data_IF_927465550048
#
_entry.id   IF_927465550048
#
_cell.length_a   1.000
_cell.length_b   1.000
_cell.length_c   1.000
_cell.angle_alpha   90.00
_cell.angle_beta   90.00
_cell.angle_gamma   90.00
#
_symmetry.space_group_name_H-M   'P 1'
#
loop_
_entity.id
_entity.type
_entity.pdbx_description
1 polymer ?
#
# COMPACT_ATOMS: atom_id res chain seq x y z
N UNK A 1 5.07 6.20 -12.59
CA UNK A 1 6.45 5.45 -13.35
C UNK A 1 4.89 4.16 -13.87
N UNK A 2 4.38 3.41 -12.69
CA UNK A 2 3.73 2.18 -12.71
C UNK A 2 2.33 2.69 -13.96
N UNK A 3 1.37 3.54 -13.59
CA UNK A 3 0.37 3.23 -14.58
C UNK A 3 0.81 3.88 -16.32
N UNK A 4 2.05 4.86 -16.22
CA UNK A 4 2.62 4.79 -17.66
C UNK A 4 2.80 3.40 -18.47
N UNK A 5 3.52 2.91 -17.87
CA UNK A 5 4.11 1.48 -18.18
C UNK A 5 2.56 0.67 -18.58
N UNK A 6 1.87 0.45 -17.84
CA UNK A 6 0.67 0.01 -18.13
C UNK A 6 0.24 0.63 -19.14
N UNK A 7 -0.06 1.69 -19.65
CA UNK A 7 -0.78 2.52 -20.79
C UNK A 7 0.09 2.11 -21.67
N UNK A 8 1.57 2.10 -21.57
CA UNK A 8 2.26 1.88 -22.95
C UNK A 8 1.88 0.48 -23.50
N UNK A 9 1.77 -0.67 -22.53
CA UNK A 9 1.98 -2.08 -23.18
C UNK A 9 0.32 -1.92 -23.78
N UNK A 10 -0.64 -1.45 -22.55
CA UNK A 10 -1.58 -1.62 -23.71
C UNK A 10 -1.81 -0.66 -24.99
N UNK A 11 -1.37 0.44 -25.37
CA UNK A 11 -0.99 0.80 -26.84
C UNK A 11 0.01 0.39 -27.65
N UNK A 12 1.29 -1.02 -27.34
CA UNK A 12 1.91 -1.41 -27.92
C UNK A 12 1.32 -2.42 -28.59
N UNK A 13 0.52 -3.55 -27.89
CA UNK A 13 0.32 -4.88 -27.92
C UNK A 13 -1.16 -4.87 -28.27
N UNK A 14 -1.17 -5.66 -29.20
CA UNK A 14 -2.59 -6.01 -29.66
C UNK A 14 -3.45 -6.95 -28.51
N UNK A 15 -5.13 -7.12 -28.47
CA UNK A 15 -5.77 -7.61 -27.12
C UNK A 15 -5.18 -9.01 -27.02
N UNK A 16 -5.47 -10.08 -27.85
CA UNK A 16 -4.39 -10.76 -28.00
C UNK A 16 -3.49 -11.26 -27.19
N UNK A 17 -2.24 -10.46 -27.44
CA UNK A 17 -0.98 -10.83 -26.52
C UNK A 17 -0.97 -9.85 -25.16
N UNK A 18 -1.96 -9.44 -24.62
CA UNK A 18 -1.51 -8.29 -23.45
C UNK A 18 -1.56 -9.28 -22.43
N UNK A 19 -2.49 -10.17 -22.48
CA UNK A 19 -2.15 -11.19 -21.13
C UNK A 19 -1.13 -11.73 -21.28
N UNK A 20 -0.37 -12.56 -22.11
CA UNK A 20 0.99 -13.08 -21.72
C UNK A 20 2.00 -11.55 -21.48
N UNK A 21 1.74 -10.67 -22.25
CA UNK A 21 3.17 -9.45 -22.06
C UNK A 21 2.93 -8.60 -20.45
N UNK A 22 1.61 -8.62 -20.06
CA UNK A 22 1.07 -8.59 -18.77
C UNK A 22 1.64 -9.24 -17.39
N UNK A 23 1.53 -10.68 -18.06
CA UNK A 23 1.83 -11.85 -17.31
C UNK A 23 3.43 -11.83 -16.71
N UNK A 24 4.55 -11.73 -18.20
CA UNK A 24 5.76 -11.35 -18.42
C UNK A 24 6.49 -10.08 -17.42
N UNK A 25 5.71 -8.88 -17.56
CA UNK A 25 6.46 -8.13 -16.98
C UNK A 25 5.38 -7.99 -15.69
N UNK A 26 4.69 -8.46 -14.90
CA UNK A 26 4.49 -9.05 -14.08
C UNK A 26 5.88 -9.78 -12.66
N UNK A 27 6.21 -10.46 -13.83
CA UNK A 27 7.36 -12.06 -13.16
C UNK A 27 8.41 -10.88 -12.20
N UNK A 28 8.96 -9.43 -13.07
CA UNK A 28 9.76 -8.82 -11.95
C UNK A 28 9.20 -8.17 -11.00
N UNK A 29 7.81 -7.84 -11.14
CA UNK A 29 7.20 -7.18 -9.96
C UNK A 29 6.88 -7.73 -8.66
N UNK A 30 7.42 -9.77 -9.00
CA UNK A 30 6.75 -10.55 -8.08
C UNK A 30 7.74 -10.76 -7.47
N UNK A 31 9.11 -10.80 -8.07
CA UNK A 31 10.48 -11.24 -7.53
C UNK A 31 10.96 -10.35 -6.63
N UNK A 32 11.03 -8.56 -6.85
CA UNK A 32 11.40 -7.94 -6.62
C UNK A 32 11.35 -7.77 -5.06
N UNK A 33 9.95 -7.70 -4.60
CA UNK A 33 9.44 -8.24 -2.78
C UNK A 33 10.23 -8.97 -2.40
N UNK A 34 10.67 -10.65 -2.82
CA UNK A 34 11.08 -11.33 -2.06
C UNK A 34 12.64 -11.39 -2.28
N UNK A 35 13.59 -10.50 -3.16
CA UNK A 35 14.56 -10.41 -3.18
C UNK A 35 15.03 -9.45 -2.30
N UNK A 36 14.26 -8.24 -2.13
CA UNK A 36 14.39 -6.94 -1.29
C UNK A 36 15.19 -7.20 0.10
N UNK A 37 13.87 -7.81 0.74
CA UNK A 37 14.46 -8.08 2.13
C UNK A 37 15.75 -8.48 2.59
N UNK A 38 16.64 -9.53 1.21
CA UNK A 38 17.29 -10.62 1.76
C UNK A 38 18.75 -9.73 1.04
N UNK A 39 18.19 -8.68 -0.19
CA UNK A 39 19.40 -7.79 -0.58
C UNK A 39 19.88 -6.54 0.77
N UNK A 40 18.86 -6.36 0.96
CA UNK A 40 19.17 -5.26 1.95
C UNK A 40 19.60 -5.84 3.07
N UNK A 41 19.46 -6.80 3.85
CA UNK A 41 20.19 -7.37 4.71
C UNK A 41 21.17 -7.84 4.72
N UNK A 42 21.98 -8.43 3.25
CA UNK A 42 23.05 -8.38 2.91
C UNK A 42 23.70 -7.35 3.10
N UNK A 43 23.69 -6.21 2.13
CA UNK A 43 24.26 -5.21 2.05
C UNK A 43 24.12 -4.24 3.02
N UNK A 44 23.45 -4.12 4.09
CA UNK A 44 23.68 -3.69 5.82
C UNK A 44 24.31 -4.56 6.58
N UNK A 45 24.46 -5.55 6.29
CA UNK A 45 25.39 -6.71 7.36
C UNK A 45 26.48 -7.19 6.74
N UNK A 46 26.85 -6.41 5.89
CA UNK A 46 28.60 -6.51 4.65
C UNK A 46 28.98 -4.92 4.48
N UNK A 47 27.82 -4.77 4.05
CA UNK A 47 28.17 -3.56 3.42
C UNK A 47 28.01 -1.97 3.79
N UNK A 48 28.19 -0.89 3.45
CA UNK A 48 27.29 0.64 3.89
C UNK A 48 26.29 0.47 3.40
N UNK A 49 25.38 1.31 3.86
CA UNK A 49 23.16 1.26 3.70
C UNK A 49 23.56 1.85 2.63
N UNK A 50 24.36 3.33 2.13
CA UNK A 50 24.23 3.92 1.26
C UNK A 50 24.58 3.30 -0.20
N UNK A 51 24.46 1.68 -0.15
CA UNK A 51 24.75 1.30 -1.19
C UNK A 51 23.41 0.61 -2.35
N UNK A 52 22.60 0.35 -0.89
CA UNK A 52 20.92 0.20 -1.23
C UNK A 52 20.30 1.34 -2.45
N UNK A 53 20.94 2.92 -1.87
CA UNK A 53 20.90 4.06 -3.25
C UNK A 53 21.43 4.04 -4.22
N UNK A 54 22.64 4.20 -4.05
CA UNK A 54 23.40 3.77 -5.33
C UNK A 54 23.31 2.65 -6.13
N UNK A 55 23.04 1.49 -5.67
CA UNK A 55 22.27 0.19 -6.61
C UNK A 55 21.16 0.66 -7.45
N UNK A 56 20.27 2.09 -7.43
CA UNK A 56 19.05 1.94 -7.96
C UNK A 56 19.56 3.14 -9.31
N UNK A 57 20.93 3.88 -9.02
CA UNK A 57 21.27 4.34 -10.18
C UNK A 57 21.82 3.86 -11.39
N UNK A 58 22.38 2.57 -11.55
CA UNK A 58 22.57 1.71 -12.91
C UNK A 58 21.66 1.06 -13.36
N UNK A 59 20.44 0.45 -12.49
CA UNK A 59 19.67 -0.02 -12.69
C UNK A 59 18.36 1.34 -13.43
N UNK A 60 18.22 2.56 -12.82
CA UNK A 60 17.56 3.69 -13.44
C UNK A 60 18.21 4.22 -14.63
N UNK A 61 19.29 4.40 -15.04
CA UNK A 61 20.19 5.00 -16.17
C UNK A 61 19.94 3.87 -17.07
N UNK A 62 19.97 2.34 -16.98
CA UNK A 62 19.63 1.29 -17.76
C UNK A 62 18.00 1.31 -18.20
N UNK A 63 17.45 1.77 -17.51
CA UNK A 63 15.83 1.76 -17.71
C UNK A 63 15.55 2.78 -18.52
N UNK A 64 16.46 3.99 -18.17
CA UNK A 64 16.36 5.44 -19.16
C UNK A 64 16.82 5.06 -20.63
N UNK A 65 18.07 4.69 -20.80
CA UNK A 65 18.06 4.24 -21.93
C UNK A 65 17.44 3.60 -23.02
N UNK A 66 16.88 2.02 -22.32
CA UNK A 66 16.19 1.23 -22.70
C UNK A 66 14.49 1.99 -23.33
N UNK A 67 14.49 2.92 -22.31
CA UNK A 67 12.62 3.47 -22.65
C UNK A 67 13.36 4.46 -23.87
N UNK A 68 14.33 5.53 -23.94
CA UNK A 68 14.76 6.07 -24.89
C UNK A 68 15.26 5.60 -26.48
N UNK A 69 15.81 4.30 -26.08
CA UNK A 69 16.02 3.26 -27.36
C UNK A 69 14.87 2.86 -28.05
N UNK A 70 13.60 2.42 -27.51
CA UNK A 70 12.81 1.74 -28.16
C UNK A 70 11.41 1.64 -27.52
N UNK A 71 11.21 3.09 -26.84
CA UNK A 71 9.44 3.07 -26.69
C UNK A 71 9.60 4.46 -27.40
N UNK A 72 8.12 4.32 -28.21
CA UNK A 72 7.86 4.94 -29.35
C UNK A 72 7.22 6.29 -28.53
N UNK A 73 7.35 7.47 -29.22
CA UNK A 73 6.48 8.70 -28.85
C UNK A 73 5.19 8.89 -28.62
N UNK A 74 4.57 8.55 -27.87
CA UNK A 74 3.38 8.51 -27.51
C UNK A 74 2.25 10.14 -27.50
N UNK A 75 2.12 10.96 -28.24
CA UNK A 75 1.53 12.02 -27.91
C UNK A 75 0.34 11.85 -28.13
N UNK A 76 -0.75 12.49 -27.78
CA UNK A 76 -1.64 13.04 -27.33
C UNK A 76 -1.95 13.86 -28.04
N UNK A 77 -2.89 14.75 -29.36
CA UNK A 77 -2.95 15.91 -29.89
C UNK A 77 -3.45 17.02 -28.96
N UNK A 78 -4.81 16.39 -28.18
CA UNK A 78 -5.63 16.91 -27.43
C UNK A 78 -5.40 16.80 -26.36
N UNK A 79 -4.19 16.90 -25.56
CA UNK A 79 -4.11 16.82 -23.92
C UNK A 79 -4.59 17.92 -23.13
N UNK A 80 -5.34 17.83 -22.05
CA UNK A 80 -5.96 18.96 -21.44
C UNK A 80 -4.84 19.59 -20.39
N UNK A 81 -5.00 20.81 -20.62
CA UNK A 81 -4.19 21.89 -19.72
C UNK A 81 -3.17 21.01 -18.37
N UNK A 82 -2.39 21.06 -18.27
CA UNK A 82 -2.34 20.75 -16.28
C UNK A 82 -2.76 21.68 -15.47
N UNK A 83 -3.12 21.02 -14.24
CA UNK A 83 -4.09 21.68 -13.53
C UNK A 83 -2.93 21.58 -12.64
N UNK A 84 -1.94 23.16 -12.50
CA UNK A 84 -0.98 23.17 -11.85
C UNK A 84 -1.36 23.62 -10.56
N UNK A 85 -2.53 24.92 -10.64
CA UNK A 85 -2.81 25.27 -9.16
C UNK A 85 -3.24 24.12 -8.16
N UNK A 86 -3.85 22.92 -8.63
CA UNK A 86 -4.45 21.63 -7.94
C UNK A 86 -2.93 21.43 -7.48
N UNK A 87 -2.30 20.63 -8.36
CA UNK A 87 -0.94 20.45 -7.74
C UNK A 87 -0.28 21.10 -6.93
N UNK A 88 -0.09 22.03 -6.69
CA UNK A 88 0.39 22.81 -6.03
C UNK A 88 -0.18 22.87 -4.68
N UNK A 89 -1.79 23.33 -4.75
CA UNK A 89 -2.47 22.91 -3.42
C UNK A 89 -2.80 21.18 -2.76
N UNK A 90 -2.56 20.51 -3.76
CA UNK A 90 -2.93 19.27 -3.48
C UNK A 90 -1.19 18.65 -2.91
N UNK A 91 -0.67 19.03 -3.60
CA UNK A 91 0.96 18.15 -3.25
C UNK A 91 1.65 19.25 -2.05
N UNK A 92 1.29 20.14 -2.16
CA UNK A 92 2.06 20.99 -0.80
C UNK A 92 0.70 20.61 0.14
N UNK A 93 -0.43 20.81 0.54
CA UNK A 93 -0.96 19.18 1.57
C UNK A 93 -0.74 18.38 1.96
N UNK A 94 -0.50 17.42 1.19
CA UNK A 94 -0.33 16.40 1.25
C UNK A 94 1.43 16.36 2.12
N UNK A 95 2.25 17.23 1.43
CA UNK A 95 3.68 17.31 2.03
C UNK A 95 3.72 17.42 3.30
N UNK A 96 3.20 18.85 3.68
CA UNK A 96 2.56 18.95 5.05
C UNK A 96 2.50 18.03 5.83
N UNK A 97 1.29 17.51 5.25
CA UNK A 97 0.80 16.49 6.15
C UNK A 97 1.61 15.31 6.89
N UNK A 98 2.10 14.97 5.49
CA UNK A 98 3.39 13.55 5.88
C UNK A 98 4.20 14.10 6.73
N UNK A 99 4.50 15.31 6.71
CA UNK A 99 5.67 16.46 7.46
C UNK A 99 5.40 16.12 8.72
N UNK A 100 4.07 16.50 9.27
CA UNK A 100 3.46 16.74 10.71
C UNK A 100 3.58 15.29 11.61
N UNK A 101 3.14 14.32 10.40
CA UNK A 101 2.93 12.92 11.11
C UNK A 101 4.77 12.01 11.11
N UNK A 102 5.64 12.90 10.70
CA UNK A 102 6.31 11.94 10.75
C UNK A 102 7.14 13.10 12.09
N UNK A 103 7.35 14.10 12.24
CA UNK A 103 8.41 14.98 13.18
C UNK A 103 7.45 15.27 14.46
N UNK A 104 5.86 14.64 14.67
CA UNK A 104 4.92 14.27 15.70
C UNK A 104 6.12 13.50 16.81
N UNK A 105 6.43 12.04 16.32
CA UNK A 105 6.97 11.08 17.08
C UNK A 105 8.78 11.67 17.17
N UNK A 106 8.98 12.87 16.79
CA UNK A 106 10.29 12.93 17.12
C UNK A 106 10.46 14.34 18.58
N UNK A 107 9.16 14.86 18.57
CA UNK A 107 9.13 15.89 19.23
C UNK A 107 10.05 17.29 19.10
N UNK A 108 10.00 17.12 17.88
CA UNK A 108 11.87 18.41 17.46
C UNK A 108 10.45 19.86 17.25
N UNK A 109 8.56 20.07 17.36
CA UNK A 109 8.49 21.28 17.47
C UNK A 109 7.30 21.16 18.32
N UNK A 110 7.24 22.56 18.75
CA UNK A 110 6.08 22.78 19.50
C UNK A 110 4.61 22.28 18.98
N UNK A 111 4.22 22.11 20.34
CA UNK A 111 2.23 21.78 19.92
C UNK A 111 1.87 22.96 19.13
N UNK A 112 2.12 24.22 19.00
CA UNK A 112 1.62 25.36 18.41
C UNK A 112 1.79 25.43 16.77
N UNK A 113 3.01 24.71 16.78
CA UNK A 113 3.71 25.21 15.32
C UNK A 113 3.53 24.11 14.32
N UNK A 114 3.02 22.54 15.22
CA UNK A 114 2.50 21.46 14.81
C UNK A 114 1.09 21.64 14.35
N UNK A 115 0.53 22.22 14.99
CA UNK A 115 -0.87 22.65 14.97
C UNK A 115 -1.12 23.46 14.31
N UNK A 116 -0.18 24.83 14.02
CA UNK A 116 -0.06 25.44 12.30
C UNK A 116 0.20 24.52 11.39
N UNK A 117 0.77 23.96 11.15
CA UNK A 117 1.40 22.97 10.07
C UNK A 117 -0.06 22.11 10.20
N UNK A 118 -0.55 21.41 10.67
CA UNK A 118 -1.68 20.59 10.34
C UNK A 118 -2.91 21.01 9.73
N UNK A 119 -3.12 22.75 10.62
CA UNK A 119 -4.46 23.58 9.88
C UNK A 119 -4.05 24.01 8.78
N UNK A 120 -2.57 24.51 8.22
CA UNK A 120 -2.25 24.63 7.15
C UNK A 120 -2.35 23.58 6.01
N UNK A 121 -2.19 22.41 6.52
CA UNK A 121 -2.15 21.78 5.78
C UNK A 121 -3.84 21.40 4.92
N UNK A 122 -4.31 20.95 6.26
CA UNK A 122 -6.05 21.07 6.01
C UNK A 122 -6.68 22.07 4.98
N UNK A 123 -5.92 23.51 5.61
CA UNK A 123 -6.74 24.47 4.35
C UNK A 123 -6.21 24.57 2.85
N UNK A 124 -5.22 24.27 2.76
CA UNK A 124 -4.32 23.46 1.05
C UNK A 124 -5.44 22.52 0.93
N UNK A 125 -5.63 21.31 1.56
CA UNK A 125 -6.45 20.59 0.72
C UNK A 125 -7.53 20.62 0.72
N UNK A 126 -8.33 21.42 1.66
CA UNK A 126 -9.89 22.00 1.30
C UNK A 126 -9.76 22.96 0.20
N UNK A 127 -8.91 23.89 0.04
CA UNK A 127 -8.74 24.66 -1.16
C UNK A 127 -8.39 23.77 -2.87
N UNK A 128 -7.58 23.00 -2.27
CA UNK A 128 -7.58 21.88 -3.21
C UNK A 128 -9.25 21.82 -3.45
N UNK A 129 -9.91 20.74 -2.86
CA UNK A 129 -11.63 20.04 -2.66
C UNK A 129 -12.17 21.37 -3.36
N UNK A 130 -12.11 23.12 -3.30
CA UNK A 130 -13.23 23.74 -3.59
C UNK A 130 -12.83 23.95 -5.04
N UNK A 131 -11.53 24.13 -5.53
CA UNK A 131 -10.70 24.55 -6.33
C UNK A 131 -10.95 23.39 -7.85
N UNK A 132 -10.94 21.91 -7.44
CA UNK A 132 -11.36 20.78 -8.24
C UNK A 132 -12.45 20.39 -8.56
N UNK A 133 -13.60 21.29 -7.86
CA UNK A 133 -15.27 21.55 -8.03
C UNK A 133 -16.11 22.09 -9.42
N UNK A 134 -14.92 23.63 -9.60
CA UNK A 134 -15.08 24.09 -11.12
C UNK A 134 -14.03 24.27 -11.68
N UNK A 135 -13.13 22.77 -12.09
CA UNK A 135 -12.61 22.69 -13.08
C UNK A 135 -13.17 21.46 -14.05
N UNK A 136 -13.20 21.27 -15.00
CA UNK A 136 -13.36 19.96 -16.13
C UNK A 136 -12.81 19.08 -16.04
N UNK A 137 -11.57 19.70 -16.19
CA UNK A 137 -10.58 18.21 -16.17
C UNK A 137 -9.24 18.64 -14.59
N UNK A 138 -9.96 18.14 -13.56
CA UNK A 138 -8.59 19.07 -12.38
C UNK A 138 -7.71 17.76 -12.53
N UNK A 139 -6.51 17.89 -11.30
CA UNK A 139 -5.86 17.11 -11.56
C UNK A 139 -6.22 15.38 -10.50
N UNK A 140 -6.98 15.38 -10.13
CA UNK A 140 -8.01 14.37 -9.23
C UNK A 140 -9.13 14.09 -9.59
N UNK A 141 -9.68 13.77 -9.98
CA UNK A 141 -11.74 13.59 -10.44
C UNK A 141 -12.23 12.74 -9.21
N UNK A 142 -12.69 13.92 -8.56
CA UNK A 142 -13.39 13.62 -7.00
C UNK A 142 -14.32 13.27 -7.33
N UNK A 143 -14.81 13.28 -9.07
CA UNK A 143 -16.32 12.83 -8.79
C UNK A 143 -16.62 11.00 -9.16
N UNK A 144 -15.46 10.35 -9.12
CA UNK A 144 -14.81 9.17 -9.03
C UNK A 144 -15.78 8.66 -8.15
N UNK A 145 -15.25 9.47 -7.05
CA UNK A 145 -15.77 8.60 -5.26
C UNK A 145 -17.35 8.74 -5.64
N UNK A 146 -18.13 9.40 -6.17
CA UNK A 146 -19.80 8.74 -6.61
C UNK A 146 -19.67 7.50 -6.60
N UNK A 147 -18.85 7.04 -7.42
CA UNK A 147 -19.13 5.40 -7.56
C UNK A 147 -18.76 4.11 -6.82
N UNK A 148 -19.95 3.83 -6.38
CA UNK A 148 -19.77 2.85 -4.39
C UNK A 148 -18.70 2.29 -4.79
N UNK A 149 -17.89 1.18 -6.18
CA UNK A 149 -17.06 -0.09 -5.92
C UNK A 149 -16.12 1.23 -5.84
N UNK A 150 -16.18 1.54 -6.20
CA UNK A 150 -14.44 3.13 -6.36
C UNK A 150 -13.92 3.64 -5.15
N UNK A 151 -15.40 4.25 -4.51
CA UNK A 151 -15.37 4.88 -3.27
C UNK A 151 -14.74 3.68 -2.44
N UNK A 152 -15.17 2.42 -1.96
CA UNK A 152 -15.03 1.52 -1.14
C UNK A 152 -13.67 0.71 -1.99
N UNK A 153 -13.07 0.43 -2.46
CA UNK A 153 -12.15 -0.03 -3.40
C UNK A 153 -10.65 1.27 -2.54
N UNK A 154 -10.69 2.71 -3.62
CA UNK A 154 -9.92 3.67 -3.10
C UNK A 154 -9.60 3.73 -1.64
N UNK A 155 -11.35 4.47 -1.24
CA UNK A 155 -11.28 4.70 0.38
C UNK A 155 -10.83 3.72 1.24
N UNK A 156 -11.46 2.94 1.26
CA UNK A 156 -11.40 1.16 2.36
C UNK A 156 -9.91 0.92 2.13
N UNK A 157 -9.38 0.39 1.02
CA UNK A 157 -8.12 0.44 -0.03
C UNK A 157 -6.90 1.69 1.23
N UNK A 158 -7.02 2.60 1.34
CA UNK A 158 -6.58 3.84 2.02
C UNK A 158 -6.79 3.42 3.64
N UNK A 159 -7.86 3.27 4.20
CA UNK A 159 -7.82 2.93 5.37
C UNK A 159 -7.07 1.94 6.12
N UNK A 160 -7.02 0.86 4.97
CA UNK A 160 -6.55 -0.62 5.40
C UNK A 160 -5.07 -0.53 5.44
N UNK A 161 -4.51 0.37 4.44
CA UNK A 161 -3.34 0.09 4.03
C UNK A 161 -2.37 1.25 5.47
N UNK A 162 -3.40 2.10 6.00
CA UNK A 162 -2.98 2.57 6.96
C UNK A 162 -2.12 1.65 7.95
N UNK A 163 -3.58 0.67 8.61
CA UNK A 163 -2.50 -0.19 9.52
C UNK A 163 -1.70 -1.41 9.08
N UNK A 164 -1.91 -1.51 7.76
CA UNK A 164 -1.05 -2.82 6.98
C UNK A 164 0.44 -2.47 6.85
N UNK A 165 0.37 -0.79 6.32
CA UNK A 165 1.51 -0.04 5.76
C UNK A 165 2.98 -0.15 6.82
N UNK A 166 2.58 0.18 8.26
CA UNK A 166 3.39 0.00 8.91
C UNK A 166 4.50 -0.91 9.26
N UNK A 167 3.90 -1.93 8.96
CA UNK A 167 4.63 -3.48 9.38
C UNK A 167 6.19 -3.72 8.32
N UNK A 168 5.90 -3.15 7.52
CA UNK A 168 7.47 -2.98 6.81
C UNK A 168 8.59 -2.75 8.06
N UNK A 169 7.84 -1.85 8.38
CA UNK A 169 9.16 -0.83 9.74
C UNK A 169 9.12 -1.59 11.15
N UNK A 170 7.80 -2.09 11.20
CA UNK A 170 7.44 -2.73 13.09
C UNK A 170 8.23 -3.76 13.11
N UNK A 171 8.59 -4.77 11.65
CA UNK A 171 8.36 -6.60 11.75
C UNK A 171 10.01 -5.86 11.95
N UNK A 172 11.37 -5.68 11.08
CA UNK A 172 12.15 -5.34 11.36
C UNK A 172 12.82 -4.54 12.58
N UNK A 173 12.01 -3.73 13.37
CA UNK A 173 12.53 -3.32 14.08
C UNK A 173 12.00 -4.33 15.79
N UNK A 174 11.38 -4.80 15.11
CA UNK A 174 10.79 -6.08 16.56
C UNK A 174 12.10 -6.98 16.30
N UNK A 175 12.22 -7.28 15.18
CA UNK A 175 13.71 -8.83 14.98
C UNK A 175 14.90 -8.49 15.11
N UNK A 176 15.46 -7.34 14.86
CA UNK A 176 16.52 -6.15 14.94
C UNK A 176 17.00 -6.04 16.16
N UNK A 177 15.96 -5.30 16.47
CA UNK A 177 16.40 -4.38 18.39
C UNK A 177 15.28 -4.92 19.27
N UNK A 178 14.36 -5.70 18.97
CA UNK A 178 13.76 -6.44 20.19
C UNK A 178 14.30 -7.55 20.51
N UNK A 179 14.25 -8.38 19.35
CA UNK A 179 14.81 -9.80 19.44
C UNK A 179 16.23 -10.16 19.10
N UNK A 180 17.22 -9.51 18.89
CA UNK A 180 18.37 -9.60 18.34
C UNK A 180 19.01 -9.61 17.59
N UNK A 181 18.26 -10.33 16.06
CA UNK A 181 18.27 -11.01 14.85
C UNK A 181 19.55 -10.26 14.17
N UNK A 182 20.49 -10.45 13.19
CA UNK A 182 20.92 -9.76 12.38
C UNK A 182 20.56 -9.09 10.91
N UNK A 183 20.70 -8.23 10.63
CA UNK A 183 19.83 -7.96 9.69
C UNK A 183 19.47 -8.95 8.43
N UNK A 184 20.08 -10.03 8.36
CA UNK A 184 20.14 -10.78 7.06
C UNK A 184 19.30 -11.69 7.60
N UNK A 185 19.24 -11.82 8.98
CA UNK A 185 18.12 -13.14 9.62
C UNK A 185 16.63 -12.34 9.10
N UNK A 186 16.74 -10.96 9.95
CA UNK A 186 15.62 -10.36 9.63
C UNK A 186 14.79 -10.45 8.15
N UNK A 187 15.96 -10.07 7.75
CA UNK A 187 15.67 -10.47 6.12
C UNK A 187 14.65 -11.62 5.37
N UNK A 188 15.11 -12.90 6.00
CA UNK A 188 14.75 -14.08 5.89
C UNK A 188 13.58 -14.45 6.33
N UNK A 189 13.17 -13.66 7.66
CA UNK A 189 12.02 -13.69 8.44
C UNK A 189 11.05 -12.81 7.54
N UNK A 190 11.38 -12.27 7.42
CA UNK A 190 10.44 -11.33 6.17
C UNK A 190 10.20 -11.98 4.93
N UNK A 191 11.01 -12.56 4.45
CA UNK A 191 11.09 -13.68 2.85
C UNK A 191 9.68 -14.27 2.97
N UNK A 192 9.04 -15.37 3.74
CA UNK A 192 7.86 -15.85 3.98
C UNK A 192 6.50 -15.30 3.37
N UNK A 193 6.48 -13.48 3.59
CA UNK A 193 5.33 -13.05 2.90
C UNK A 193 5.39 -12.89 1.97
N UNK A 194 6.33 -12.80 0.78
CA UNK A 194 6.51 -12.90 -0.04
C UNK A 194 6.30 -13.87 -1.21
N UNK A 195 7.04 -15.03 -0.14
CA UNK A 195 6.48 -16.76 -1.25
C UNK A 195 5.27 -16.88 -0.85
N UNK A 196 4.07 -16.51 0.23
CA UNK A 196 3.01 -16.79 0.44
C UNK A 196 2.15 -15.57 -0.64
N UNK A 197 2.65 -14.63 -0.81
CA UNK A 197 1.88 -13.16 -1.55
C UNK A 197 1.60 -14.12 -3.14
N UNK A 198 2.98 -14.32 -3.68
CA UNK A 198 2.84 -15.21 -4.86
C UNK A 198 2.07 -16.96 -4.75
N UNK A 199 2.25 -17.33 -3.85
CA UNK A 199 1.58 -18.75 -4.05
C UNK A 199 -0.28 -18.71 -4.16
N UNK A 200 -0.85 -17.28 -3.15
CA UNK A 200 -2.07 -17.34 -3.25
C UNK A 200 -2.56 -17.16 -4.65
N UNK A 201 -2.11 -16.24 -5.54
CA UNK A 201 -2.39 -15.24 -6.49
C UNK A 201 -3.03 -16.50 -7.59
N UNK A 202 -3.05 -17.82 -7.45
CA UNK A 202 -3.77 -18.58 -8.71
C UNK A 202 -5.11 -19.36 -8.12
N UNK A 203 -5.34 -19.01 -6.46
CA UNK A 203 -6.78 -19.30 -6.08
C UNK A 203 -7.46 -18.08 -5.87
N UNK A 204 -6.74 -17.05 -5.97
CA UNK A 204 -7.62 -16.09 -5.94
C UNK A 204 -9.14 -15.64 -6.69
N UNK A 205 -8.82 -15.84 -7.71
CA UNK A 205 -10.08 -16.03 -8.84
C UNK A 205 -11.56 -16.72 -8.30
N UNK A 206 -10.88 -18.07 -7.89
CA UNK A 206 -11.95 -19.11 -7.15
C UNK A 206 -12.19 -18.37 -6.07
N UNK A 207 -11.74 -17.68 -5.13
CA UNK A 207 -12.19 -17.69 -3.93
C UNK A 207 -13.19 -16.05 -4.48
N UNK A 208 -12.77 -15.35 -5.07
CA UNK A 208 -13.66 -14.16 -5.52
C UNK A 208 -14.93 -14.74 -6.34
N UNK A 209 -14.35 -15.50 -7.19
CA UNK A 209 -15.74 -16.17 -7.84
C UNK A 209 -16.79 -16.81 -6.75
N UNK A 210 -16.74 -17.35 -5.19
CA UNK A 210 -17.30 -18.34 -4.46
C UNK A 210 -17.86 -16.96 -3.57
N UNK A 211 -16.84 -16.14 -3.13
CA UNK A 211 -17.22 -15.42 -2.28
C UNK A 211 -17.68 -13.91 -2.15
N UNK A 212 -17.63 -13.44 -3.36
CA UNK A 212 -17.67 -12.10 -3.56
C UNK A 212 -16.62 -11.02 -3.33
N UNK A 213 -16.72 -10.03 -3.46
CA UNK A 213 -15.66 -8.97 -3.36
C UNK A 213 -15.89 -8.10 -1.99
N UNK A 214 -17.27 -7.99 -1.79
CA UNK A 214 -17.21 -8.13 -0.52
C UNK A 214 -17.11 -8.71 0.74
N UNK A 215 -17.57 -9.81 0.55
CA UNK A 215 -17.51 -11.19 1.60
C UNK A 215 -15.86 -11.19 1.78
N UNK A 216 -14.55 -11.58 0.98
CA UNK A 216 -13.73 -11.31 0.44
C UNK A 216 -12.66 -10.22 1.52
N UNK A 217 -13.71 -9.08 1.20
CA UNK A 217 -12.96 -7.85 1.52
C UNK A 217 -12.91 -7.37 2.83
N UNK A 218 -14.20 -7.85 3.42
CA UNK A 218 -14.23 -7.74 4.88
C UNK A 218 -14.03 -8.67 5.87
N UNK A 219 -13.89 -9.71 5.01
CA UNK A 219 -13.28 -11.03 5.92
C UNK A 219 -12.18 -10.89 6.37
N UNK A 220 -11.42 -10.43 5.10
CA UNK A 220 -10.10 -10.57 5.35
C UNK A 220 -9.30 -9.53 5.88
N UNK A 221 -9.82 -8.59 5.52
CA UNK A 221 -9.60 -7.32 6.76
C UNK A 221 -9.10 -7.42 8.53
N UNK A 222 -10.83 -7.92 8.46
CA UNK A 222 -10.46 -8.74 10.11
C UNK A 222 -9.43 -9.46 10.44
N UNK A 223 -9.17 -10.67 9.51
CA UNK A 223 -8.05 -11.17 9.51
C UNK A 223 -7.01 -10.96 9.56
N UNK A 224 -6.57 -9.45 8.85
CA UNK A 224 -5.26 -9.15 8.52
C UNK A 224 -5.09 -7.85 10.05
N UNK A 225 -6.37 -7.64 10.51
CA UNK A 225 -6.06 -7.63 11.28
C UNK A 225 -5.83 -7.97 12.95
N UNK A 226 -6.36 -8.91 12.96
CA UNK A 226 -6.08 -10.12 14.10
C UNK A 226 -4.50 -10.61 13.89
N UNK A 227 -4.45 -11.03 12.43
CA UNK A 227 -2.84 -11.41 12.37
C UNK A 227 -1.44 -10.23 12.82
N UNK A 228 -1.86 -9.06 12.60
CA UNK A 228 -1.49 -8.12 13.27
C UNK A 228 -1.43 -8.03 14.58
N UNK A 229 -2.14 -8.41 14.94
CA UNK A 229 -2.50 -8.59 16.66
C UNK A 229 -1.57 -9.73 17.08
N UNK A 230 -1.70 -10.92 16.21
CA UNK A 230 -1.23 -11.78 16.42
C UNK A 230 0.72 -11.68 16.52
N UNK A 231 1.21 -10.50 15.98
CA UNK A 231 2.95 -10.66 15.44
C UNK A 231 3.26 -9.95 16.89
N UNK A 232 1.86 -9.61 17.57
CA UNK A 232 2.22 -9.20 18.90
C UNK A 232 3.00 -10.35 20.36
N UNK A 233 2.53 -11.23 19.62
CA UNK A 233 3.04 -12.64 20.74
C UNK A 233 4.36 -12.57 20.53
N UNK A 234 5.10 -11.93 19.27
CA UNK A 234 6.47 -12.34 18.87
C UNK A 234 7.41 -12.55 20.20
N UNK A 235 8.05 -12.93 20.74
CA UNK A 235 9.20 -12.57 21.27
C UNK A 235 10.70 -13.74 21.71
N UNK A 236 10.70 -13.47 22.89
CA UNK A 236 12.00 -14.16 22.97
C UNK A 236 12.43 -15.84 23.02
N UNK A 237 10.94 -16.25 23.47
CA UNK A 237 11.01 -17.69 22.95
C UNK A 237 10.41 -18.04 22.19
N UNK A 238 9.58 -17.38 21.13
CA UNK A 238 8.63 -17.84 20.05
C UNK A 238 9.78 -18.15 19.30
N UNK A 239 9.31 -19.45 19.14
CA UNK A 239 10.13 -21.04 17.71
C UNK A 239 10.36 -20.25 16.52
N UNK A 240 11.35 -19.97 15.85
CA UNK A 240 11.40 -19.43 14.57
C UNK A 240 10.46 -19.61 13.35
N UNK A 241 9.86 -20.98 13.34
CA UNK A 241 9.42 -21.49 12.33
C UNK A 241 7.79 -20.89 12.83
N UNK A 242 7.13 -20.44 14.05
CA UNK A 242 6.11 -20.08 14.24
C UNK A 242 6.02 -18.25 13.52
N UNK A 243 7.17 -17.71 13.87
CA UNK A 243 7.41 -16.54 12.69
C UNK A 243 7.59 -16.52 11.46
N UNK A 244 8.15 -17.93 11.20
CA UNK A 244 7.70 -18.06 9.36
C UNK A 244 6.37 -18.15 9.33
N UNK A 245 5.75 -19.19 9.72
CA UNK A 245 4.22 -19.26 9.93
C UNK A 245 3.63 -18.05 9.66
N UNK A 246 3.34 -17.24 10.90
CA UNK A 246 2.69 -16.10 11.08
C UNK A 246 3.04 -14.92 9.58
N UNK A 247 4.10 -14.99 9.59
CA UNK A 247 4.74 -13.80 8.44
C UNK A 247 4.45 -14.54 6.50
N UNK A 248 4.00 -15.88 6.42
CA UNK A 248 3.51 -16.53 5.64
C UNK A 248 2.48 -16.22 5.17
N UNK A 249 1.29 -16.66 6.83
CA UNK A 249 0.09 -16.14 6.56
C UNK A 249 -0.65 -15.07 6.22
N UNK A 250 0.52 -13.85 7.25
CA UNK A 250 -0.06 -12.06 6.52
C UNK A 250 0.19 -12.27 5.39
N UNK A 251 1.28 -12.37 4.88
CA UNK A 251 1.86 -12.28 3.23
C UNK A 251 0.52 -12.93 2.43
N UNK A 252 0.03 -13.94 2.48
CA UNK A 252 -1.07 -14.35 1.62
C UNK A 252 -2.13 -13.58 1.74
N UNK A 253 -2.79 -13.25 2.67
CA UNK A 253 -4.16 -12.20 3.21
C UNK A 253 -3.96 -10.93 2.65
N UNK A 254 -2.41 -10.49 2.67
CA UNK A 254 -2.07 -8.89 2.55
C UNK A 254 -2.24 -9.18 1.02
N UNK A 255 -1.44 -9.98 0.23
CA UNK A 255 -1.65 -10.29 -1.23
C UNK A 255 -3.41 -10.53 -1.52
N UNK A 256 -3.69 -11.01 -0.85
CA UNK A 256 -5.75 -11.03 -1.32
C UNK A 256 -6.59 -9.72 -1.43
N UNK A 257 -6.07 -9.32 -0.04
CA UNK A 257 -6.62 -7.48 0.64
C UNK A 257 -6.01 -6.72 -1.01
N UNK A 258 -4.77 -6.85 -1.60
CA UNK A 258 -4.19 -5.84 -2.12
C UNK A 258 -4.82 -5.91 -3.67
N UNK A 259 -5.01 -7.09 -3.91
CA UNK A 259 -5.28 -7.61 -5.24
C UNK A 259 -6.83 -7.62 -5.75
N UNK A 260 -7.44 -7.90 -4.71
CA UNK A 260 -9.05 -7.85 -4.41
C UNK A 260 -9.64 -5.84 -4.52
N UNK A 261 -8.57 -4.80 -3.89
CA UNK A 261 -9.19 -3.84 -4.10
C UNK A 261 -8.50 -3.39 -5.45
N UNK A 262 -7.38 -3.66 -5.86
CA UNK A 262 -7.34 -2.88 -6.84
C UNK A 262 -8.04 -3.57 -8.35
N UNK A 263 -8.59 -4.61 -8.26
CA UNK A 263 -9.45 -5.15 -9.63
C UNK A 263 -10.67 -4.47 -9.30
N UNK A 264 -11.06 -4.32 -8.08
CA UNK A 264 -12.50 -3.49 -7.53
C UNK A 264 -12.81 -2.27 -7.72
N UNK A 265 -11.32 -1.66 -7.89
CA UNK A 265 -11.41 -0.34 -8.01
C UNK A 265 -11.89 0.24 -9.92
N UNK A 266 -11.74 -0.53 -10.62
CA UNK A 266 -12.30 -0.68 -12.30
C UNK A 266 -13.76 -1.62 -12.59
N UNK A 267 -13.72 -1.95 -11.50
CA UNK A 267 -15.67 -3.07 -11.81
C UNK A 267 -16.78 -1.93 -12.59
N UNK A 268 -16.51 -0.34 -12.05
CA UNK A 268 -17.84 0.35 -12.79
C UNK A 268 -17.44 1.35 -13.04
N UNK A 269 -15.78 1.37 -13.45
CA UNK A 269 -15.03 2.61 -13.87
C UNK A 269 -15.12 2.17 -15.66
N UNK A 270 -16.10 3.45 -16.25
CA UNK A 270 -15.79 3.49 -18.13
C UNK A 270 -14.34 4.22 -18.66
N UNK A 271 -13.96 3.30 -19.64
CA UNK A 271 -13.11 2.99 -20.21
C UNK A 271 -12.60 4.70 -20.35
N UNK A 272 -13.34 5.87 -20.44
CA UNK A 272 -12.47 6.72 -20.89
C UNK A 272 -11.86 7.71 -19.11
N UNK A 273 -12.60 6.94 -18.22
CA UNK A 273 -12.52 7.01 -16.50
C UNK A 273 -11.14 6.28 -16.44
N UNK A 274 -10.48 5.39 -17.06
CA UNK A 274 -9.87 4.52 -16.33
C UNK A 274 -8.58 5.25 -16.33
N UNK A 275 -7.64 5.55 -16.72
CA UNK A 275 -6.68 6.33 -16.57
C UNK A 275 -6.85 7.59 -15.31
N UNK A 276 -7.75 8.03 -15.33
CA UNK A 276 -7.89 9.15 -14.01
C UNK A 276 -8.04 8.44 -12.81
N UNK A 277 -8.85 6.88 -12.94
CA UNK A 277 -9.01 6.44 -11.70
C UNK A 277 -7.57 5.10 -11.44
N UNK A 278 -7.51 5.19 -12.40
CA UNK A 278 -5.79 4.22 -12.00
C UNK A 278 -4.60 5.35 -11.29
N UNK A 279 -4.65 6.61 -11.61
CA UNK A 279 -3.82 7.82 -11.07
C UNK A 279 -4.49 8.24 -9.61
N UNK A 280 -5.95 8.33 -9.38
CA UNK A 280 -6.10 8.27 -8.18
C UNK A 280 -5.58 6.82 -7.18
N UNK A 281 -6.04 6.05 -7.92
CA UNK A 281 -5.89 4.67 -6.62
C UNK A 281 -4.39 4.62 -6.38
N UNK A 282 -3.17 4.78 -7.56
CA UNK A 282 -2.03 4.80 -7.03
C UNK A 282 -1.77 5.93 -6.26
N UNK A 283 -2.09 7.22 -6.76
CA UNK A 283 -1.66 7.99 -5.53
C UNK A 283 -2.39 7.76 -4.00
N UNK A 284 -3.45 7.58 -3.63
CA UNK A 284 -3.92 7.09 -2.99
C UNK A 284 -3.02 6.02 -2.00
N UNK A 285 -2.82 4.55 -2.55
CA UNK A 285 -1.85 3.81 -2.56
C UNK A 285 -0.57 4.25 -2.09
N UNK A 286 -0.06 4.81 -2.98
CA UNK A 286 1.55 5.63 -2.01
C UNK A 286 0.74 6.31 -1.00
N UNK A 287 0.32 7.37 -0.76
CA UNK A 287 -0.08 8.24 0.58
C UNK A 287 -0.27 7.31 1.43
N UNK A 288 -0.96 6.35 1.55
CA UNK A 288 -1.68 5.32 2.73
C UNK A 288 -0.91 4.66 3.23
N UNK A 289 0.44 4.06 1.65
CA UNK A 289 1.52 3.32 2.73
C UNK A 289 2.57 4.01 3.38
N UNK A 290 2.94 5.45 3.06
CA UNK A 290 3.75 6.30 3.37
C UNK A 290 2.96 6.58 5.07
N UNK A 291 1.92 7.08 4.82
CA UNK A 291 0.60 7.46 6.56
C UNK A 291 1.59 6.11 6.95
N UNK A 292 1.01 5.38 6.81
CA UNK A 292 0.96 3.56 7.53
C UNK A 292 2.83 3.99 8.26
N UNK A 293 3.26 3.98 7.34
CA UNK A 293 4.55 4.17 8.39
C UNK A 293 4.96 4.97 9.31
N UNK A 294 4.42 6.34 8.61
CA UNK A 294 4.78 7.07 9.68
C UNK A 294 3.43 7.47 11.13
N UNK A 295 2.41 6.56 10.86
CA UNK A 295 1.09 6.22 11.84
C UNK A 295 2.37 4.76 12.96
N UNK A 296 3.08 3.94 12.55
CA UNK A 296 4.18 3.09 13.22
C UNK A 296 5.18 3.71 13.66
N UNK A 297 5.72 4.54 12.97
CA UNK A 297 6.68 5.24 13.89
C UNK A 297 6.53 6.25 15.09
N UNK A 298 5.01 6.69 14.97
CA UNK A 298 4.53 8.00 16.21
C UNK A 298 4.34 6.83 17.17
N UNK A 299 3.50 5.52 16.86
CA UNK A 299 2.92 4.73 17.55
C UNK A 299 4.24 4.01 18.51
N UNK A 300 5.18 3.30 17.61
CA UNK A 300 6.28 3.27 18.45
C UNK A 300 7.10 4.05 19.28
N UNK A 301 6.75 6.01 18.67
CA UNK A 301 7.63 6.90 19.90
C UNK A 301 6.78 6.89 20.98
N UNK A 302 5.29 6.85 20.56
CA UNK A 302 4.55 6.81 21.78
C UNK A 302 4.47 5.71 23.09
N UNK A 303 4.45 4.89 22.44
CA UNK A 303 4.74 3.35 23.41
C UNK A 303 6.61 3.10 23.88
N UNK A 304 7.04 3.40 23.29
CA UNK A 304 8.61 3.33 23.81
C UNK A 304 9.15 4.31 24.61
N UNK A 305 9.19 3.88 25.97
CA UNK A 305 10.06 5.19 26.70
C UNK A 305 11.37 5.83 26.11
N UNK A 306 11.55 6.77 26.27
CA UNK A 306 12.87 7.62 26.14
C UNK A 306 14.08 6.93 26.75
N UNK A 307 14.23 5.82 27.48
CA UNK A 307 15.04 5.71 28.97
C UNK A 307 15.80 3.97 27.79
N UNK A 308 16.36 4.03 27.23
CA UNK A 308 16.13 3.07 26.48
C UNK A 308 17.12 1.73 26.35
N UNK A 309 17.11 0.99 28.14
CA UNK A 309 17.90 0.01 28.22
C UNK A 309 17.08 -0.75 28.50
N UNK A 310 16.01 -1.64 28.44
CA UNK A 310 15.63 -3.17 28.39
C UNK A 310 14.92 -3.60 27.16
N UNK A 311 15.95 -4.02 26.05
CA UNK A 311 14.89 -5.18 25.23
C UNK A 311 13.58 -5.19 25.26
N UNK A 312 12.65 -5.59 26.82
CA UNK A 312 11.76 -6.35 27.09
C UNK A 312 10.48 -5.42 26.90
N UNK A 313 11.04 -3.44 27.37
CA UNK A 313 10.40 -2.95 26.87
C UNK A 313 10.28 -1.97 25.57
N UNK A 314 11.30 -2.47 24.97
CA UNK A 314 10.64 -1.94 23.41
C UNK A 314 10.44 -3.05 22.97
N UNK A 315 10.13 -4.57 23.04
CA UNK A 315 9.20 -5.49 22.57
C UNK A 315 8.14 -5.17 22.97
N UNK A 316 7.51 -4.78 24.25
CA UNK A 316 6.16 -4.01 24.71
C UNK A 316 5.98 -3.39 24.04
N UNK A 317 6.64 -2.30 23.46
CA UNK A 317 6.27 -1.06 22.82
C UNK A 317 6.03 -1.32 21.51
N UNK A 318 6.51 -2.11 20.65
CA UNK A 318 6.30 -2.63 19.63
C UNK A 318 4.86 -3.27 19.24
N UNK A 319 4.74 -4.31 20.53
CA UNK A 319 3.71 -5.01 20.47
C UNK A 319 2.50 -4.10 20.78
N UNK A 320 2.30 -3.01 21.27
CA UNK A 320 1.00 -2.37 21.37
C UNK A 320 1.03 -1.46 20.93
N UNK A 321 2.47 -0.99 19.56
CA UNK A 321 2.30 -0.48 18.19
C UNK A 321 1.43 -1.43 17.44
N UNK A 322 1.76 -2.97 16.90
CA UNK A 322 1.54 -3.56 16.11
C UNK A 322 -0.62 -4.01 16.87
N UNK A 323 -0.82 -3.70 17.13
CA UNK A 323 -2.39 -3.87 18.51
C UNK A 323 -2.65 -2.92 18.01
N UNK A 324 -2.21 -1.46 17.85
CA UNK A 324 -3.03 -0.48 17.36
C UNK A 324 -3.11 -0.37 16.00
N UNK A 325 -1.99 -0.76 15.31
CA UNK A 325 -2.19 -0.95 14.04
C UNK A 325 -3.30 -2.28 13.30
N UNK A 326 -3.53 -3.40 14.31
CA UNK A 326 -4.45 -4.32 14.07
C UNK A 326 -6.19 -3.98 14.46
N UNK A 327 -6.07 -2.97 15.13
CA UNK A 327 -7.39 -2.17 15.84
C UNK A 327 -7.60 -1.35 14.19
N UNK A 328 -7.13 -0.58 14.18
CA UNK A 328 -7.20 0.39 12.69
C UNK A 328 -7.52 -0.19 11.37
N UNK A 329 -6.52 -1.40 11.60
CA UNK A 329 -6.98 -2.10 10.22
C UNK A 329 -8.65 -2.48 10.12
N UNK A 330 -8.49 -3.26 11.25
CA UNK A 330 -10.40 -3.86 11.62
C UNK A 330 -11.34 -2.77 11.58
N UNK A 331 -10.52 -2.14 12.26
CA UNK A 331 -11.59 -0.49 12.06
C UNK A 331 -12.00 0.01 10.77
N UNK A 332 -11.17 -0.43 9.54
CA UNK A 332 -11.46 0.12 8.59
C UNK A 332 -12.62 -1.06 7.76
N UNK A 333 -12.71 -2.32 8.47
CA UNK A 333 -13.78 -2.83 7.72
C UNK A 333 -15.11 -1.92 7.40
N UNK A 334 -14.97 -1.00 8.10
CA UNK A 334 -17.04 -0.28 8.19
C UNK A 334 -16.95 -0.04 6.99
N UNK A 335 -15.66 0.91 5.96
CA UNK A 335 -15.64 1.14 4.70
C UNK A 335 -16.54 0.26 4.00
N UNK A 336 -15.91 -0.63 3.77
CA UNK A 336 -16.28 -2.32 3.03
C UNK A 336 -17.87 -2.33 2.88
N UNK A 337 -18.44 -2.41 4.15
CA UNK A 337 -19.79 -2.81 4.67
C UNK A 337 -21.00 -1.64 3.75
N UNK A 338 -20.32 -0.90 2.93
CA UNK A 338 -21.12 -0.03 1.86
C UNK A 338 -20.91 -0.71 0.78
N UNK A 339 -20.04 -1.90 0.67
CA UNK A 339 -20.45 -2.83 -1.12
C UNK A 339 -21.42 -3.46 -0.88
N UNK A 340 -22.33 -3.72 -2.02
CA UNK A 340 -23.61 -5.09 -2.05
C UNK A 340 -22.49 -6.04 -2.24
N UNK A 341 -23.56 -7.04 -2.14
CA UNK A 341 -23.08 -8.32 -2.44
C UNK A 341 -23.12 -8.87 -3.93
N UNK A 342 -23.73 -7.83 -4.78
CA UNK A 342 -23.08 -7.66 -6.55
C UNK A 342 -22.58 -6.95 -6.96
N UNK A 343 -21.65 -6.20 -6.08
CA UNK A 343 -20.41 -5.28 -6.58
C UNK A 343 -19.65 -5.69 -7.25
N UNK A 344 -18.94 -5.87 -8.24
CA UNK A 344 -17.81 -6.34 -9.25
C UNK A 344 -18.13 -7.57 -9.62
N UNK A 345 -19.31 -7.90 -9.34
CA UNK A 345 -19.10 -9.49 -9.94
C UNK A 345 -19.50 -9.58 -11.59
N UNK A 346 -19.11 -8.35 -12.61
CA UNK A 346 -18.64 -8.71 -13.94
C UNK A 346 -17.07 -9.05 -13.61
N UNK A 347 -16.53 -8.29 -13.08
CA UNK A 347 -14.68 -8.63 -12.76
C UNK A 347 -15.28 -10.05 -12.19
N UNK A 348 -15.20 -10.48 -11.07
CA UNK A 348 -15.13 -11.34 -9.99
C UNK A 348 -16.17 -12.54 -10.63
N UNK A 349 -17.02 -12.94 -11.84
CA UNK A 349 -17.95 -13.80 -12.21
C UNK A 349 -19.01 -14.67 -11.29
N UNK A 350 -18.90 -13.62 -9.68
CA UNK A 350 -19.94 -14.45 -9.05
C UNK A 350 -21.07 -14.36 -9.14
N UNK A 351 -21.56 -15.80 -9.31
CA UNK A 351 -23.33 -15.60 -9.56
C UNK A 351 -23.99 -15.42 -7.70
N UNK A 352 -24.69 -14.14 -7.80
CA UNK A 352 -25.39 -14.23 -6.54
C UNK A 352 -26.62 -15.23 -6.72
N UNK A 353 -26.53 -16.26 -5.80
CA UNK A 353 -27.95 -16.83 -5.61
C UNK A 353 -28.39 -16.15 -5.22
N UNK A 354 -29.66 -15.99 -6.07
CA UNK A 354 -31.20 -15.30 -5.62
C UNK A 354 -31.76 -16.54 -4.53
N UNK A 355 -32.43 -16.40 -3.66
CA UNK A 355 -32.91 -17.32 -2.84
C UNK A 355 -34.51 -16.89 -2.85
N UNK A 356 -34.69 -17.44 -4.49
CA UNK A 356 -36.27 -17.28 -4.98
C UNK A 356 -35.98 -18.56 -6.56
N UNK A 357 -36.27 -19.65 -6.75
CA UNK A 357 -35.82 -19.97 -7.79
C UNK A 357 -36.48 -21.26 -7.13
#
# INVERSE_FOLDING_TARGET
MVPVGRLTLVRTFARSELIRTMSFVSIPALVAPMLGPIAGGLIVGYLHWRIIFFLNIPIGLAGLVLVYLHLPDYREENTPALDVVGLILFGSGIGLLSYVLEIFGEHALSAREMSGLLVMSLVLLAGYGIHARSLEFPLLQLRLFSIRTFRAAAGGGFFTRLGIGGVPFLLPLLYQVGLGFTPIQSGLLVMPQALAAMSIKPFMPGLLRRVGYRGVLISNTVILGVLLMVFATIGLRTPVWGIVLQAFLYGGFTSLQYTSMNTLVYADIKDPDASSASSIASTAQQMSISFGVAIAGLSTAFFIPSSHSDPTEMIRGIHKALIALGILTIASTVVFRSLKSGDGNDVSQHKVLHPGG
#
